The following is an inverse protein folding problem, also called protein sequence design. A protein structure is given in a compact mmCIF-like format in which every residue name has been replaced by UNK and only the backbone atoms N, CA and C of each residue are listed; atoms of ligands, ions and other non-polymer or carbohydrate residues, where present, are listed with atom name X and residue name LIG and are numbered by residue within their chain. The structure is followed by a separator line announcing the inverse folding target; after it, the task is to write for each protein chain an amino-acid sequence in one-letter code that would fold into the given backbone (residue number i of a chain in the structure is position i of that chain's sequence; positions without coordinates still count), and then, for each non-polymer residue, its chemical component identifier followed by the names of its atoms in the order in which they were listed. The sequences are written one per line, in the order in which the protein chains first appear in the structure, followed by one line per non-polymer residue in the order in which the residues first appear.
data_IF_358385665696
#
_entry.id   IF_358385665696
#
_cell.length_a   1.000
_cell.length_b   1.000
_cell.length_c   1.000
_cell.angle_alpha   90.00
_cell.angle_beta   90.00
_cell.angle_gamma   90.00
#
_symmetry.space_group_name_H-M   'P 1'
#
loop_
_entity.id
_entity.type
_entity.pdbx_description
1 polymer ?
#
# COMPACT_ATOMS: atom_id res chain seq x y z
N UNK A 1 4.72 17.06 -23.15
CA UNK A 1 4.59 17.30 -21.57
C UNK A 1 2.52 16.42 -21.72
N UNK A 2 2.20 15.76 -20.60
CA UNK A 2 1.26 14.77 -20.86
C UNK A 2 0.01 16.12 -20.36
N UNK A 3 -0.90 15.76 -20.75
CA UNK A 3 -2.29 16.66 -20.72
C UNK A 3 -2.55 16.56 -19.08
N UNK A 4 -2.40 15.68 -18.76
CA UNK A 4 -3.06 15.85 -17.10
C UNK A 4 -1.77 16.66 -16.26
N UNK A 5 -0.81 16.84 -16.41
CA UNK A 5 0.67 17.38 -15.85
C UNK A 5 0.12 18.78 -16.46
N UNK A 6 -0.09 19.40 -17.43
CA UNK A 6 -0.75 20.84 -17.83
C UNK A 6 -1.74 21.03 -17.63
N UNK A 7 -2.80 20.61 -17.13
CA UNK A 7 -3.76 20.21 -16.34
C UNK A 7 -3.74 20.56 -14.76
N UNK A 8 -2.70 20.35 -13.86
CA UNK A 8 -2.21 20.32 -12.82
C UNK A 8 -1.68 21.72 -12.70
N UNK A 9 -0.67 22.04 -13.85
CA UNK A 9 0.01 23.33 -13.53
C UNK A 9 -0.58 24.59 -13.76
N UNK A 10 -1.75 24.26 -14.79
CA UNK A 10 -2.92 25.38 -14.93
C UNK A 10 -3.63 25.69 -13.54
N UNK A 11 -4.33 24.53 -13.13
CA UNK A 11 -4.80 25.08 -11.28
C UNK A 11 -4.36 25.31 -10.60
N UNK A 12 -3.23 25.02 -10.53
CA UNK A 12 -1.99 25.31 -8.95
C UNK A 12 -1.55 26.87 -9.37
N UNK A 13 -1.37 27.08 -10.76
CA UNK A 13 -1.04 28.41 -11.33
C UNK A 13 -2.13 29.98 -10.66
N UNK A 14 -3.60 29.45 -11.29
CA UNK A 14 -4.91 29.79 -11.05
C UNK A 14 -5.08 30.12 -9.70
N UNK A 15 -4.80 28.85 -8.98
CA UNK A 15 -4.90 28.80 -7.37
C UNK A 15 -4.17 29.81 -6.91
N UNK A 16 -2.55 29.98 -7.04
CA UNK A 16 -1.53 30.77 -6.40
C UNK A 16 -1.71 32.06 -6.71
N UNK A 17 -2.23 32.60 -8.06
CA UNK A 17 -1.93 33.96 -8.75
C UNK A 17 -3.34 34.47 -8.72
N UNK A 18 -4.30 33.39 -8.54
CA UNK A 18 -5.69 34.42 -8.78
C UNK A 18 -6.09 34.60 -10.07
N UNK A 19 -5.31 33.54 -11.26
CA UNK A 19 -5.65 33.95 -12.77
C UNK A 19 -5.94 32.97 -13.25
N UNK A 20 -6.79 32.79 -13.73
CA UNK A 20 -7.90 32.11 -14.44
C UNK A 20 -6.72 31.55 -15.89
N UNK A 21 -6.24 30.05 -16.22
CA UNK A 21 -5.49 29.38 -16.75
C UNK A 21 -5.95 28.35 -17.13
N UNK A 22 -5.99 28.30 -18.49
CA UNK A 22 -6.79 26.88 -19.10
C UNK A 22 -5.41 26.20 -20.08
N UNK A 23 -5.55 25.13 -19.75
CA UNK A 23 -5.04 24.31 -20.79
C UNK A 23 -4.56 24.32 -22.03
N UNK A 24 -5.35 25.14 -22.27
CA UNK A 24 -4.89 25.20 -24.34
C UNK A 24 -4.49 26.42 -23.81
N UNK A 25 -4.69 27.76 -22.99
CA UNK A 25 -3.57 28.59 -23.11
C UNK A 25 -2.44 28.37 -23.03
N UNK A 26 -1.76 27.25 -21.32
CA UNK A 26 -0.69 26.92 -21.32
C UNK A 26 -0.06 26.34 -22.42
N UNK A 27 -0.81 25.79 -23.10
CA UNK A 27 -0.19 24.39 -24.23
C UNK A 27 0.06 25.21 -25.45
N UNK A 28 -0.64 26.15 -25.85
CA UNK A 28 -0.91 27.10 -27.33
C UNK A 28 0.11 28.61 -27.16
N UNK A 29 -0.14 29.16 -26.12
CA UNK A 29 -0.02 30.79 -26.42
C UNK A 29 1.28 31.04 -25.10
N UNK A 30 1.00 29.90 -23.57
CA UNK A 30 2.19 30.60 -23.15
C UNK A 30 3.37 28.92 -22.82
N UNK A 31 3.92 28.46 -24.43
CA UNK A 31 4.67 27.28 -24.22
C UNK A 31 5.91 27.12 -23.24
N UNK A 32 6.38 28.48 -22.93
CA UNK A 32 7.65 28.70 -22.31
C UNK A 32 7.50 28.93 -21.01
N UNK A 33 8.56 29.07 -20.37
CA UNK A 33 8.58 29.62 -18.85
C UNK A 33 8.48 31.58 -18.73
N UNK A 34 8.96 31.65 -19.68
CA UNK A 34 9.50 33.60 -19.74
C UNK A 34 8.20 34.13 -20.06
N UNK A 35 6.88 33.17 -21.57
CA UNK A 35 6.03 34.20 -21.85
C UNK A 35 4.69 34.08 -20.59
N UNK A 36 5.22 32.37 -19.50
CA UNK A 36 4.42 32.03 -18.64
C UNK A 36 4.52 33.14 -17.47
N UNK A 37 5.72 33.62 -17.12
CA UNK A 37 6.31 34.72 -16.32
C UNK A 37 5.72 35.99 -16.99
N UNK A 38 5.70 36.30 -17.97
CA UNK A 38 5.19 37.96 -18.77
C UNK A 38 3.93 37.93 -17.67
N UNK A 39 3.03 36.72 -18.58
CA UNK A 39 1.93 36.89 -18.09
C UNK A 39 1.19 36.74 -16.60
N UNK A 40 2.18 35.81 -15.50
CA UNK A 40 1.64 36.15 -14.61
C UNK A 40 2.37 37.63 -14.00
N UNK A 41 3.37 38.28 -14.33
CA UNK A 41 3.81 39.38 -13.27
C UNK A 41 2.86 40.28 -12.97
N UNK A 42 1.86 40.91 -14.41
CA UNK A 42 0.92 41.76 -13.78
C UNK A 42 0.29 41.51 -12.57
N UNK A 43 0.21 40.62 -12.21
CA UNK A 43 -0.95 39.29 -11.05
C UNK A 43 -0.14 39.38 -9.97
N UNK A 44 1.06 39.23 -9.63
CA UNK A 44 1.91 38.95 -8.26
C UNK A 44 1.82 40.32 -7.33
N UNK A 45 1.84 41.45 -7.89
CA UNK A 45 1.29 42.49 -6.80
C UNK A 45 0.46 43.09 -6.19
N UNK A 46 -0.45 42.66 -6.28
CA UNK A 46 -2.15 42.53 -6.18
C UNK A 46 -2.38 42.32 -4.62
N UNK A 47 -1.47 41.35 -3.69
CA UNK A 47 -1.62 40.87 -2.63
C UNK A 47 -0.89 40.93 -1.31
N UNK A 48 -1.03 41.99 -0.85
CA UNK A 48 -0.79 43.00 0.25
C UNK A 48 -1.27 44.06 0.52
N UNK A 49 -2.52 44.19 1.19
CA UNK A 49 -2.60 44.67 2.29
C UNK A 49 -4.18 44.95 2.89
N UNK A 50 -5.03 44.40 3.70
CA UNK A 50 -6.41 45.41 3.84
C UNK A 50 -7.32 44.12 4.71
N UNK A 51 -6.99 43.90 6.00
CA UNK A 51 -7.73 43.98 7.16
C UNK A 51 -9.76 43.55 6.79
N UNK A 52 -9.62 42.92 7.78
CA UNK A 52 -11.41 42.50 8.66
C UNK A 52 -12.47 43.12 8.25
N UNK A 53 -13.24 42.91 7.58
CA UNK A 53 -14.68 43.25 8.10
C UNK A 53 -15.60 42.04 7.57
N UNK A 54 -16.72 42.00 8.35
CA UNK A 54 -17.86 41.17 8.56
C UNK A 54 -18.63 41.81 7.39
N UNK A 55 -19.72 40.46 6.69
CA UNK A 55 -21.04 40.45 6.34
C UNK A 55 -21.68 39.78 5.58
N UNK A 56 -22.66 38.98 5.54
CA UNK A 56 -23.91 38.21 4.91
C UNK A 56 -23.60 37.62 3.31
N UNK A 57 -23.87 35.90 3.99
CA UNK A 57 -25.08 35.31 2.77
C UNK A 57 -25.12 35.37 1.33
N UNK A 58 -25.16 34.51 0.51
CA UNK A 58 -25.43 33.96 0.12
C UNK A 58 -25.06 32.77 -0.59
N UNK A 59 -25.88 31.25 -0.91
CA UNK A 59 -25.43 30.29 -0.81
C UNK A 59 -25.05 29.63 -2.60
N UNK A 60 -24.08 29.49 -2.40
CA UNK A 60 -23.26 28.56 -3.42
C UNK A 60 -22.35 27.39 -3.20
N UNK A 61 -23.44 26.17 -3.74
CA UNK A 61 -23.14 24.86 -3.46
C UNK A 61 -21.60 24.52 -3.73
N UNK A 62 -21.14 23.94 -2.78
CA UNK A 62 -19.58 23.10 -2.26
C UNK A 62 -19.35 22.25 -3.07
N UNK A 63 -18.33 22.08 -4.70
CA UNK A 63 -17.89 20.70 -4.74
C UNK A 63 -17.58 20.00 -3.88
N UNK A 64 -17.71 19.32 -3.07
CA UNK A 64 -17.55 18.30 -2.51
C UNK A 64 -16.39 17.21 -2.16
N UNK A 65 -15.90 17.48 -3.13
CA UNK A 65 -14.82 16.20 -3.54
C UNK A 65 -13.39 15.94 -2.76
N UNK A 66 -12.53 17.41 -2.80
CA UNK A 66 -11.10 17.62 -2.20
C UNK A 66 -11.10 17.92 -0.96
N UNK A 67 -11.64 18.45 -0.40
CA UNK A 67 -11.83 19.08 1.10
C UNK A 67 -12.43 18.55 1.90
N UNK A 68 -13.26 17.58 1.75
CA UNK A 68 -13.76 16.49 2.59
C UNK A 68 -12.55 15.27 2.69
N UNK A 69 -11.87 14.78 1.84
CA UNK A 69 -10.75 14.04 2.29
C UNK A 69 -9.68 14.37 2.91
N UNK A 70 -8.95 15.43 2.98
CA UNK A 70 -8.18 16.69 3.48
C UNK A 70 -9.02 16.62 4.88
N UNK A 71 -10.22 16.92 5.09
CA UNK A 71 -10.86 17.20 6.87
C UNK A 71 -10.67 15.77 7.40
N UNK A 72 -11.22 14.96 6.45
CA UNK A 72 -11.21 13.41 7.16
C UNK A 72 -9.61 13.37 7.96
N UNK A 73 -9.00 13.68 7.25
CA UNK A 73 -7.62 13.32 8.07
C UNK A 73 -6.72 14.25 9.27
N UNK A 74 -7.51 15.30 9.27
CA UNK A 74 -7.19 16.34 10.21
C UNK A 74 -7.99 15.98 11.58
N UNK A 75 -9.74 15.85 11.42
CA UNK A 75 -10.58 15.55 12.75
C UNK A 75 -10.41 13.48 12.85
N UNK A 76 -9.53 13.60 12.65
CA UNK A 76 -8.61 11.93 13.42
C UNK A 76 -7.41 12.37 13.89
N UNK A 77 -7.42 13.17 15.60
CA UNK A 77 -5.87 13.38 15.80
C UNK A 77 -5.36 12.33 16.89
N UNK A 78 -5.97 11.03 16.47
CA UNK A 78 -5.41 9.83 17.53
C UNK A 78 -5.11 8.53 16.16
N UNK A 79 -5.05 8.90 15.19
CA UNK A 79 -4.43 7.69 14.56
C UNK A 79 -2.91 7.08 15.04
N UNK A 80 -2.92 5.82 15.89
CA UNK A 80 -1.97 5.10 15.83
C UNK A 80 -0.75 4.94 14.73
N UNK A 81 0.19 5.32 15.39
CA UNK A 81 1.54 5.50 14.58
C UNK A 81 1.29 4.44 13.20
N UNK A 82 1.17 5.01 12.07
CA UNK A 82 1.18 3.98 10.71
C UNK A 82 2.79 3.15 10.55
N UNK A 83 2.47 1.62 10.04
CA UNK A 83 3.74 0.96 10.46
C UNK A 83 3.55 0.96 8.77
N UNK A 84 5.18 0.48 8.44
CA UNK A 84 4.95 0.13 6.82
C UNK A 84 5.01 0.90 5.88
N UNK A 85 4.72 0.23 4.70
CA UNK A 85 4.02 1.20 3.36
C UNK A 85 3.10 2.28 3.65
N UNK A 86 2.18 2.22 4.55
CA UNK A 86 1.78 3.13 4.76
C UNK A 86 1.98 4.69 5.44
N UNK A 87 2.71 4.65 5.95
CA UNK A 87 3.69 6.06 6.05
C UNK A 87 3.74 6.81 5.21
N UNK A 88 3.34 8.22 5.55
CA UNK A 88 3.16 9.26 4.49
C UNK A 88 4.62 9.65 5.09
N UNK A 89 4.73 10.33 3.51
CA UNK A 89 5.99 11.02 3.60
C UNK A 89 5.76 12.33 4.07
N UNK A 90 6.39 12.27 5.30
CA UNK A 90 6.73 13.51 5.89
C UNK A 90 7.04 14.59 5.41
N UNK A 91 6.49 15.73 5.26
CA UNK A 91 7.31 16.68 5.06
C UNK A 91 8.13 17.39 5.61
N UNK A 92 9.12 16.62 6.27
CA UNK A 92 10.32 17.39 7.50
C UNK A 92 10.94 18.54 6.88
N UNK A 93 11.80 19.09 7.37
CA UNK A 93 12.29 19.91 6.84
C UNK A 93 13.50 19.41 6.78
N UNK A 94 14.25 19.91 5.61
CA UNK A 94 15.24 19.82 4.28
C UNK A 94 16.31 19.64 5.45
N UNK A 95 16.50 19.39 6.49
CA UNK A 95 17.42 19.59 6.55
C UNK A 95 17.51 19.17 8.66
N UNK A 96 17.13 17.67 9.39
CA UNK A 96 17.65 17.61 10.86
C UNK A 96 18.90 16.83 10.90
N UNK A 97 19.53 16.84 10.10
CA UNK A 97 20.98 15.99 10.51
C UNK A 97 21.86 17.50 11.20
N UNK A 98 22.17 16.98 12.50
CA UNK A 98 23.38 17.61 13.60
C UNK A 98 24.73 17.47 12.20
N UNK A 99 25.65 18.14 12.75
CA UNK A 99 27.08 18.26 11.67
C UNK A 99 27.72 17.24 11.56
N UNK A 100 27.71 15.96 12.73
CA UNK A 100 28.44 14.85 13.12
C UNK A 100 27.68 13.83 12.19
N UNK A 101 26.05 13.93 12.31
CA UNK A 101 25.32 13.11 11.33
C UNK A 101 25.36 13.03 9.88
N UNK A 102 25.55 14.34 9.80
CA UNK A 102 25.56 14.48 8.44
C UNK A 102 27.32 14.13 7.65
N UNK A 103 28.32 14.40 8.35
CA UNK A 103 29.30 13.78 8.34
C UNK A 103 29.62 12.57 8.02
N UNK A 104 28.76 11.45 9.15
CA UNK A 104 29.19 10.16 9.00
C UNK A 104 27.89 9.62 7.91
N UNK A 105 26.88 10.48 7.66
CA UNK A 105 25.80 9.69 6.48
C UNK A 105 26.32 10.33 5.34
N UNK A 106 27.59 11.12 4.52
CA UNK A 106 28.02 11.75 3.37
C UNK A 106 29.29 10.17 3.53
N UNK A 107 29.82 10.01 4.30
CA UNK A 107 30.96 9.01 4.47
C UNK A 107 30.32 7.73 4.09
N UNK A 108 29.37 7.25 4.81
CA UNK A 108 28.34 5.81 4.47
C UNK A 108 27.80 5.79 3.18
N UNK A 109 26.87 7.23 2.32
CA UNK A 109 26.78 7.47 1.10
C UNK A 109 27.88 6.82 0.08
N UNK A 110 28.91 7.22 0.24
CA UNK A 110 30.29 7.39 -0.74
C UNK A 110 30.59 5.74 -0.62
N UNK A 111 30.62 5.20 0.80
CA UNK A 111 30.99 3.99 0.97
C UNK A 111 29.69 2.81 0.18
N UNK A 112 28.44 3.19 0.10
CA UNK A 112 27.69 2.33 -0.32
C UNK A 112 27.49 2.46 -1.49
N UNK A 113 27.16 3.85 -2.07
CA UNK A 113 27.01 4.11 -3.55
C UNK A 113 28.56 3.44 -4.15
N UNK A 114 30.28 3.63 -4.14
CA UNK A 114 31.13 2.29 -4.50
C UNK A 114 30.59 1.34 -4.63
N UNK A 115 30.25 0.93 -3.40
CA UNK A 115 29.89 -0.73 -3.10
C UNK A 115 28.68 -1.06 -4.40
N UNK A 116 27.48 -0.25 -4.87
CA UNK A 116 26.68 -0.57 -5.48
C UNK A 116 26.05 0.29 -6.55
N UNK A 117 27.25 0.44 -7.36
CA UNK A 117 27.64 1.75 -8.22
C UNK A 117 26.47 1.54 -9.40
N UNK A 118 26.56 -0.02 -10.16
CA UNK A 118 26.17 -0.33 -11.23
C UNK A 118 24.52 -0.28 -10.78
N UNK A 119 24.38 -0.75 -9.90
CA UNK A 119 22.44 -0.59 -9.48
C UNK A 119 22.01 0.59 -9.05
N UNK A 120 22.70 1.73 -8.85
CA UNK A 120 22.79 2.76 -8.55
C UNK A 120 22.57 3.64 -10.39
N UNK A 121 23.18 3.30 -11.17
CA UNK A 121 23.19 3.40 -12.54
C UNK A 121 22.11 3.21 -13.35
N UNK A 122 21.85 1.68 -12.67
CA UNK A 122 20.58 1.20 -13.47
C UNK A 122 19.24 2.03 -13.05
N UNK A 123 19.07 2.04 -12.02
CA UNK A 123 17.77 3.11 -11.32
C UNK A 123 17.84 4.21 -12.53
N UNK A 124 19.37 5.33 -12.29
CA UNK A 124 19.07 6.55 -13.18
C UNK A 124 18.99 6.64 -14.83
N UNK A 125 19.19 5.14 -15.18
CA UNK A 125 18.87 5.17 -16.42
C UNK A 125 17.70 4.57 -17.12
N UNK A 126 17.15 3.81 -16.00
CA UNK A 126 15.65 3.40 -16.27
C UNK A 126 14.43 4.08 -15.66
N UNK A 127 15.16 5.35 -15.20
CA UNK A 127 13.81 6.01 -13.80
C UNK A 127 12.63 6.34 -14.90
N UNK A 128 12.66 6.69 -16.56
CA UNK A 128 11.99 7.57 -17.28
C UNK A 128 10.92 6.17 -17.63
N UNK A 129 11.21 5.27 -18.14
CA UNK A 129 10.44 4.05 -18.60
C UNK A 129 9.72 3.37 -17.45
N UNK A 130 10.90 3.13 -16.30
CA UNK A 130 10.10 2.36 -14.89
C UNK A 130 9.64 2.68 -13.93
N UNK A 131 8.19 2.79 -13.56
CA UNK A 131 7.63 3.56 -12.58
C UNK A 131 7.84 2.34 -11.42
N UNK A 132 8.98 2.58 -10.43
CA UNK A 132 9.19 1.79 -9.36
C UNK A 132 8.58 2.53 -8.03
N UNK A 133 7.04 2.17 -7.40
CA UNK A 133 7.07 2.60 -6.69
C UNK A 133 7.48 2.47 -5.20
N UNK A 134 8.37 1.33 -5.12
CA UNK A 134 9.58 0.81 -3.58
C UNK A 134 10.07 2.20 -4.10
N UNK A 135 10.86 3.01 -4.35
CA UNK A 135 11.59 4.26 -4.73
C UNK A 135 11.34 5.36 -4.28
N UNK A 136 9.95 5.43 -3.83
CA UNK A 136 9.05 6.42 -3.18
C UNK A 136 8.02 6.58 -2.43
N UNK A 137 7.85 4.83 -1.53
CA UNK A 137 7.79 4.34 -0.24
C UNK A 137 8.56 5.00 0.83
N UNK A 138 8.64 5.93 1.87
CA UNK A 138 9.52 6.23 2.66
C UNK A 138 10.46 7.18 2.46
N UNK A 139 10.63 7.70 0.99
CA UNK A 139 11.18 8.61 0.77
C UNK A 139 11.33 10.15 2.12
N UNK A 140 12.40 9.97 1.66
CA UNK A 140 13.35 11.33 2.65
C UNK A 140 14.21 12.22 1.77
N UNK A 141 13.74 13.41 1.48
CA UNK A 141 14.68 14.36 0.81
C UNK A 141 16.72 14.11 1.14
N UNK A 142 15.94 13.69 2.34
CA UNK A 142 18.08 13.71 2.76
C UNK A 142 18.48 12.62 2.70
N UNK A 143 17.99 11.95 2.26
CA UNK A 143 18.65 10.41 1.91
C UNK A 143 18.54 10.01 1.15
N UNK A 144 18.02 11.32 -0.11
CA UNK A 144 17.96 10.59 -1.49
C UNK A 144 18.58 9.90 -2.47
N UNK A 145 19.97 10.05 -2.11
CA UNK A 145 21.00 9.47 -2.55
C UNK A 145 21.60 7.88 -2.08
N UNK A 146 20.51 7.16 -1.45
CA UNK A 146 20.27 6.44 -1.06
C UNK A 146 18.93 5.59 -2.06
N UNK A 147 18.56 6.47 -2.30
CA UNK A 147 16.86 5.71 -2.71
C UNK A 147 17.19 4.83 -3.97
N UNK A 148 17.82 3.80 -4.25
CA UNK A 148 17.56 3.08 -5.38
C UNK A 148 17.59 1.56 -4.77
N UNK A 149 17.15 0.67 -5.70
CA UNK A 149 17.34 -0.58 -5.33
C UNK A 149 18.43 -1.27 -5.84
N UNK A 150 18.90 -2.62 -4.64
CA UNK A 150 20.39 -2.78 -5.41
C UNK A 150 19.25 -3.93 -6.11
N UNK A 151 20.12 -4.36 -7.80
CA UNK A 151 19.73 -5.16 -9.04
C UNK A 151 20.57 -6.34 -8.64
N UNK A 152 19.59 -7.44 -8.64
CA UNK A 152 20.41 -8.73 -8.42
C UNK A 152 20.16 -8.97 -9.77
N UNK A 153 21.57 -9.93 -10.33
CA UNK A 153 21.92 -10.33 -11.32
C UNK A 153 21.87 -11.98 -11.61
N UNK A 154 22.45 -12.30 -9.98
CA UNK A 154 21.71 -14.25 -10.02
C UNK A 154 21.62 -14.48 -8.25
N UNK A 155 21.06 -15.25 -8.13
CA UNK A 155 20.81 -16.11 -6.79
C UNK A 155 20.85 -17.52 -6.57
N UNK A 156 21.51 -18.21 -6.05
CA UNK A 156 21.80 -19.66 -5.61
C UNK A 156 21.52 -19.47 -4.12
N UNK A 157 20.45 -20.73 -3.84
CA UNK A 157 20.43 -21.29 -2.30
C UNK A 157 19.88 -19.93 -1.46
N UNK A 158 20.73 -19.86 -0.29
CA UNK A 158 20.47 -18.65 0.55
C UNK A 158 20.64 -17.45 0.05
N UNK A 159 21.54 -17.51 -0.96
CA UNK A 159 22.14 -16.29 -1.55
C UNK A 159 22.23 -15.30 -2.67
N UNK A 160 22.28 -14.00 -2.79
CA UNK A 160 22.17 -12.94 -4.04
C UNK A 160 23.15 -12.43 -4.38
N UNK A 161 23.78 -12.34 -5.91
CA UNK A 161 25.07 -11.13 -6.43
C UNK A 161 23.94 -10.47 -7.28
N UNK A 162 24.89 -9.05 -6.49
CA UNK A 162 24.27 -7.77 -7.37
C UNK A 162 24.92 -7.47 -8.86
N UNK A 163 24.68 -6.91 -9.46
CA UNK A 163 25.60 -6.16 -10.52
C UNK A 163 26.73 -5.61 -10.72
N UNK A 164 27.45 -5.45 -9.44
CA UNK A 164 28.11 -4.94 -9.34
C UNK A 164 29.13 -6.47 -8.60
N UNK A 165 28.53 -7.47 -8.76
CA UNK A 165 29.43 -8.91 -8.06
C UNK A 165 29.61 -9.23 -6.38
N UNK A 166 28.57 -8.13 -5.75
CA UNK A 166 28.48 -8.18 -4.54
C UNK A 166 27.74 -9.84 -3.85
N UNK A 167 28.06 -10.23 -3.16
CA UNK A 167 27.63 -11.18 -2.54
C UNK A 167 26.89 -11.08 -1.42
N UNK A 168 25.49 -11.38 -1.57
CA UNK A 168 24.35 -11.43 -0.36
C UNK A 168 24.09 -12.44 -0.10
N UNK A 169 23.60 -12.63 1.62
CA UNK A 169 22.77 -13.59 2.28
C UNK A 169 21.22 -12.89 2.09
N UNK A 170 20.23 -13.39 1.76
CA UNK A 170 18.92 -13.33 1.55
C UNK A 170 18.43 -14.27 2.66
N UNK A 171 17.80 -13.20 3.51
CA UNK A 171 17.17 -13.12 4.80
C UNK A 171 16.22 -12.65 4.77
N UNK A 172 15.52 -12.08 3.68
CA UNK A 172 14.08 -11.94 3.31
C UNK A 172 13.24 -13.11 2.70
N UNK A 173 13.76 -13.86 2.09
CA UNK A 173 13.37 -15.23 1.52
C UNK A 173 12.13 -15.09 0.42
N UNK A 174 12.06 -13.84 -0.30
CA UNK A 174 10.66 -13.29 -1.41
C UNK A 174 9.27 -13.53 -0.12
N UNK A 175 9.48 -12.93 1.20
CA UNK A 175 8.49 -12.72 2.43
C UNK A 175 7.99 -14.48 2.53
N UNK A 176 8.90 -15.01 2.71
CA UNK A 176 8.83 -16.53 2.79
C UNK A 176 8.17 -17.44 1.32
N UNK A 177 8.28 -17.10 0.37
CA UNK A 177 7.96 -17.53 -0.86
C UNK A 177 9.27 -18.61 -1.42
N UNK A 178 10.22 -17.82 -0.94
CA UNK A 178 11.47 -19.02 -1.46
C UNK A 178 12.44 -19.63 0.13
N UNK A 179 11.41 -20.74 0.80
CA UNK A 179 11.57 -21.29 1.86
C UNK A 179 12.76 -21.86 1.76
N UNK A 180 12.78 -22.69 0.22
CA UNK A 180 13.39 -24.04 0.03
C UNK A 180 15.40 -23.10 -0.62
N UNK A 181 14.99 -21.85 -0.58
CA UNK A 181 15.95 -21.10 -1.42
C UNK A 181 15.84 -20.57 -2.85
N UNK A 182 17.01 -20.42 -3.28
CA UNK A 182 16.72 -19.88 -4.68
C UNK A 182 17.58 -21.36 -5.78
N UNK A 183 16.83 -21.79 -6.49
CA UNK A 183 16.61 -22.45 -7.56
C UNK A 183 17.49 -24.07 -7.07
N UNK A 184 16.29 -24.69 -5.99
CA UNK A 184 16.55 -25.72 -5.17
C UNK A 184 16.52 -26.90 -6.67
N UNK A 185 17.27 -27.96 -6.70
CA UNK A 185 17.97 -28.64 -8.31
C UNK A 185 16.31 -29.55 -8.48
N UNK A 186 15.44 -29.87 -7.28
CA UNK A 186 14.17 -30.55 -7.51
C UNK A 186 13.17 -30.12 -7.90
N UNK A 187 12.99 -28.57 -7.89
CA UNK A 187 12.13 -27.44 -8.46
C UNK A 187 12.57 -27.16 -9.92
N UNK A 188 13.76 -26.99 -10.26
CA UNK A 188 14.52 -26.83 -11.43
C UNK A 188 14.45 -28.04 -12.21
N UNK A 189 14.64 -29.42 -12.01
CA UNK A 189 14.54 -30.11 -13.01
C UNK A 189 13.13 -30.48 -13.14
N UNK A 190 12.03 -30.05 -12.44
CA UNK A 190 10.45 -30.55 -12.43
C UNK A 190 10.08 -28.96 -13.92
N UNK A 191 10.35 -28.19 -13.34
CA UNK A 191 10.38 -26.81 -14.49
C UNK A 191 11.08 -27.01 -15.68
N UNK A 192 12.43 -27.55 -15.96
CA UNK A 192 12.55 -27.93 -17.69
C UNK A 192 11.78 -28.86 -17.86
N UNK A 193 11.63 -30.51 -17.44
CA UNK A 193 10.54 -31.05 -17.64
C UNK A 193 9.52 -30.71 -18.18
N UNK A 194 8.54 -29.57 -17.87
CA UNK A 194 7.68 -29.14 -17.41
C UNK A 194 8.26 -28.28 -19.28
N UNK A 195 8.95 -27.32 -19.09
CA UNK A 195 9.33 -26.27 -20.54
C UNK A 195 9.33 -27.07 -21.40
N UNK A 196 9.81 -28.08 -21.93
CA UNK A 196 10.63 -29.38 -22.42
C UNK A 196 8.78 -29.90 -23.19
N UNK A 197 8.00 -30.25 -22.38
CA UNK A 197 6.65 -30.73 -22.69
C UNK A 197 5.72 -29.44 -22.98
N UNK A 198 6.03 -28.74 -22.48
CA UNK A 198 5.17 -27.48 -22.92
C UNK A 198 4.55 -26.45 -21.39
N UNK A 199 3.67 -25.36 -21.97
CA UNK A 199 2.82 -24.68 -20.47
C UNK A 199 2.04 -24.13 -21.40
N UNK A 200 0.81 -24.59 -20.91
CA UNK A 200 -0.67 -24.54 -21.73
C UNK A 200 -0.75 -23.10 -20.72
N UNK A 201 -1.48 -22.31 -21.51
CA UNK A 201 -2.15 -21.28 -21.05
C UNK A 201 -4.05 -20.99 -21.18
N UNK A 202 -4.59 -21.39 -20.14
CA UNK A 202 -5.95 -20.72 -20.38
C UNK A 202 -6.72 -22.54 -19.87
N UNK A 203 -6.17 -23.67 -21.34
CA UNK A 203 -6.46 -24.74 -20.39
C UNK A 203 -5.79 -25.11 -18.78
N UNK A 204 -6.99 -26.55 -18.24
CA UNK A 204 -6.78 -26.94 -17.15
C UNK A 204 -5.52 -28.22 -17.15
N UNK A 205 -4.46 -27.78 -16.31
CA UNK A 205 -3.10 -29.09 -16.63
C UNK A 205 -3.97 -29.65 -14.87
N UNK A 206 -3.78 -31.03 -15.35
CA UNK A 206 -3.52 -32.00 -14.41
C UNK A 206 -2.99 -32.09 -13.31
N UNK A 207 -2.08 -30.99 -13.20
CA UNK A 207 -1.55 -30.87 -12.00
C UNK A 207 -2.05 -29.82 -10.86
N UNK A 208 -3.42 -29.36 -11.67
CA UNK A 208 -4.10 -28.45 -10.95
C UNK A 208 -5.20 -29.12 -9.68
N UNK A 209 -5.34 -30.28 -10.14
CA UNK A 209 -5.92 -31.34 -9.01
C UNK A 209 -5.25 -31.86 -8.13
N UNK A 210 -4.01 -32.08 -8.42
CA UNK A 210 -3.19 -32.69 -7.06
C UNK A 210 -2.57 -31.84 -6.46
N UNK A 211 -2.39 -30.47 -6.68
CA UNK A 211 -2.24 -29.04 -6.28
C UNK A 211 -3.43 -28.77 -5.14
N UNK A 212 -4.21 -29.21 -5.22
CA UNK A 212 -5.41 -29.00 -4.72
C UNK A 212 -5.91 -29.93 -3.51
N UNK A 213 -6.16 -31.17 -4.21
CA UNK A 213 -5.38 -32.14 -2.80
C UNK A 213 -4.63 -31.83 -1.50
N UNK A 214 -3.30 -31.91 -2.18
CA UNK A 214 -2.09 -31.44 -1.08
C UNK A 214 -2.46 -30.48 -0.33
N UNK A 215 -3.02 -29.11 -1.00
CA UNK A 215 -3.50 -27.84 -0.08
C UNK A 215 -4.37 -28.37 0.88
N UNK A 216 -5.77 -29.09 0.51
CA UNK A 216 -6.95 -29.87 1.60
C UNK A 216 -6.27 -30.68 2.39
N UNK A 217 -5.22 -31.10 2.00
CA UNK A 217 -4.55 -32.61 2.83
C UNK A 217 -3.91 -31.68 4.25
N UNK A 218 -2.42 -30.81 3.72
CA UNK A 218 -2.08 -30.01 4.14
C UNK A 218 -3.13 -29.01 5.58
N UNK A 219 -3.97 -28.35 4.98
CA UNK A 219 -4.59 -27.63 5.69
C UNK A 219 -5.55 -27.77 6.44
N UNK A 220 -6.40 -29.18 6.07
CA UNK A 220 -7.35 -29.66 6.44
C UNK A 220 -8.45 -29.04 5.82
N UNK A 221 -8.67 -27.90 4.95
CA UNK A 221 -9.54 -27.41 4.28
C UNK A 221 -10.25 -28.47 3.17
N UNK A 222 -11.78 -28.31 3.09
CA UNK A 222 -12.44 -29.14 2.34
C UNK A 222 -12.15 -29.37 0.69
N UNK A 223 -11.53 -27.72 0.37
CA UNK A 223 -11.87 -27.19 -1.41
C UNK A 223 -10.14 -26.54 -1.29
N UNK A 224 -9.65 -26.13 -2.22
CA UNK A 224 -8.65 -25.46 -2.66
C UNK A 224 -9.18 -24.68 -3.95
N UNK A 225 -8.95 -23.52 -4.21
CA UNK A 225 -8.92 -22.52 -5.23
C UNK A 225 -7.47 -21.74 -5.28
N UNK A 226 -7.38 -21.93 -6.40
CA UNK A 226 -5.57 -20.97 -6.62
C UNK A 226 -5.83 -19.80 -7.58
N UNK A 227 -5.05 -18.80 -7.44
CA UNK A 227 -5.11 -17.43 -7.44
C UNK A 227 -3.20 -16.87 -7.43
N UNK A 228 -3.40 -15.90 -8.11
CA UNK A 228 -1.87 -15.62 -8.36
C UNK A 228 -1.43 -14.87 -7.31
N UNK A 229 -1.91 -14.18 -6.21
CA UNK A 229 -1.55 -13.23 -5.31
C UNK A 229 -2.47 -13.35 -4.04
N UNK A 230 -1.98 -13.00 -2.44
CA UNK A 230 -3.18 -12.99 -1.80
C UNK A 230 -3.91 -12.01 -1.50
N UNK A 231 -3.96 -11.11 -2.15
CA UNK A 231 -4.45 -9.68 -2.34
C UNK A 231 -5.94 -10.41 -3.44
N UNK A 232 -6.04 -11.26 -4.69
CA UNK A 232 -7.11 -11.66 -5.42
C UNK A 232 -7.63 -12.66 -4.16
N UNK A 233 -7.15 -13.47 -3.38
CA UNK A 233 -7.29 -14.47 -2.59
C UNK A 233 -8.49 -13.73 -1.52
N UNK A 234 -8.34 -12.67 -0.65
CA UNK A 234 -8.35 -11.92 0.17
C UNK A 234 -9.82 -11.52 -0.26
N UNK A 235 -9.80 -10.79 -1.70
CA UNK A 235 -11.22 -9.98 -2.48
C UNK A 235 -12.11 -11.28 -3.20
N UNK A 236 -11.71 -12.27 -3.25
CA UNK A 236 -12.56 -13.65 -3.48
C UNK A 236 -13.32 -14.33 -2.21
N UNK A 237 -12.61 -14.20 -1.17
CA UNK A 237 -12.83 -14.76 0.46
C UNK A 237 -14.06 -14.02 0.55
N UNK A 238 -13.75 -12.24 0.54
CA UNK A 238 -14.34 -11.28 1.03
C UNK A 238 -15.83 -11.09 0.12
N UNK A 239 -15.68 -11.60 -1.25
CA UNK A 239 -16.57 -11.36 -2.03
C UNK A 239 -17.41 -12.74 -1.89
N UNK A 240 -17.23 -14.11 -0.95
CA UNK A 240 -17.61 -14.95 -1.40
C UNK A 240 -18.46 -15.00 0.72
N UNK A 241 -17.92 -14.50 1.27
CA UNK A 241 -18.64 -14.44 2.35
C UNK A 241 -19.59 -13.07 2.24
N UNK A 242 -19.66 -12.29 1.63
CA UNK A 242 -21.16 -11.15 1.80
C UNK A 242 -21.91 -12.27 0.84
N UNK A 243 -21.66 -13.35 -0.55
CA UNK A 243 -22.84 -13.35 -1.25
C UNK A 243 -23.46 -14.96 -0.28
N UNK A 244 -22.55 -15.45 0.53
CA UNK A 244 -23.43 -16.86 1.35
C UNK A 244 -24.09 -16.05 2.54
N UNK A 245 -23.62 -14.78 2.69
CA UNK A 245 -24.30 -14.29 4.26
C UNK A 245 -25.65 -13.21 4.13
N UNK A 246 -25.76 -13.00 2.63
CA UNK A 246 -26.52 -11.80 2.24
C UNK A 246 -25.79 -10.58 2.93
N UNK A 247 -24.85 -10.41 3.83
CA UNK A 247 -24.01 -9.33 4.19
C UNK A 247 -23.16 -8.61 3.78
N UNK A 248 -22.73 -7.02 4.83
CA UNK A 248 -21.71 -6.43 3.78
C UNK A 248 -20.60 -6.11 4.36
N UNK A 249 -20.86 -5.88 5.69
CA UNK A 249 -20.23 -5.96 6.61
C UNK A 249 -18.49 -6.79 6.76
N UNK A 250 -17.49 -6.26 6.99
CA UNK A 250 -16.51 -6.80 7.23
C UNK A 250 -15.39 -6.37 8.35
N UNK A 251 -15.40 -6.86 9.54
CA UNK A 251 -14.92 -7.10 10.95
C UNK A 251 -13.23 -7.38 10.36
N UNK A 252 -12.43 -6.25 10.79
CA UNK A 252 -10.92 -6.50 10.40
C UNK A 252 -10.14 -5.96 11.60
N UNK A 253 -9.08 -6.32 12.03
CA UNK A 253 -7.91 -5.91 12.61
C UNK A 253 -7.17 -4.88 12.41
N UNK A 254 -6.51 -3.89 13.44
CA UNK A 254 -5.41 -2.79 13.29
C UNK A 254 -4.57 -3.37 13.25
N UNK A 255 -3.20 -3.04 12.05
CA UNK A 255 -1.81 -3.32 12.63
C UNK A 255 -2.29 -4.58 10.97
N UNK A 256 -2.72 -5.33 10.94
CA UNK A 256 -3.15 -6.30 10.25
C UNK A 256 -2.92 -5.75 8.06
N UNK A 257 -2.48 -6.76 7.33
CA UNK A 257 -1.82 -6.27 6.19
C UNK A 257 -2.79 -7.56 5.51
N UNK A 258 -3.96 -7.16 4.31
CA UNK A 258 -4.82 -8.00 3.71
C UNK A 258 -4.37 -7.51 2.18
N UNK A 259 -3.36 -7.72 1.75
CA UNK A 259 -3.33 -6.93 0.57
C UNK A 259 -3.35 -5.64 -0.03
N UNK A 260 -3.73 -5.28 -1.53
CA UNK A 260 -3.37 -3.63 -1.94
C UNK A 260 -4.98 -3.84 -2.30
N UNK A 261 -6.02 -4.10 -2.07
CA UNK A 261 -7.50 -3.57 -2.39
C UNK A 261 -7.64 -2.43 -1.56
N UNK A 262 -8.60 -1.64 -2.14
CA UNK A 262 -8.76 -0.32 -1.99
C UNK A 262 -9.58 -0.89 -0.43
N UNK A 263 -10.55 -1.95 -0.22
CA UNK A 263 -10.85 -2.10 0.70
C UNK A 263 -10.59 -2.76 2.12
N UNK A 264 -9.37 -3.13 1.82
CA UNK A 264 -8.28 -3.54 2.79
C UNK A 264 -7.21 -2.52 3.72
N UNK A 265 -6.80 -1.37 2.30
CA UNK A 265 -6.19 -0.18 2.81
C UNK A 265 -6.87 0.73 3.83
N UNK A 266 -7.08 0.34 4.75
CA UNK A 266 -7.98 1.64 5.84
C UNK A 266 -7.33 1.76 7.06
N UNK A 267 -7.92 2.58 7.77
CA UNK A 267 -7.58 3.02 9.45
C UNK A 267 -9.15 2.86 9.73
N UNK A 268 -9.15 2.45 10.81
CA UNK A 268 -9.97 2.81 11.98
C UNK A 268 -9.69 4.09 13.07
N UNK A 269 -10.60 4.65 13.88
CA UNK A 269 -10.76 5.88 14.17
C UNK A 269 -11.22 5.35 15.68
N UNK A 270 -11.14 5.92 17.12
CA UNK A 270 -11.50 5.68 18.30
C UNK A 270 -12.98 5.61 18.17
N UNK A 271 -13.57 6.46 17.09
CA UNK A 271 -14.86 6.20 17.07
C UNK A 271 -16.00 5.29 16.24
N UNK A 272 -14.74 4.15 15.87
CA UNK A 272 -15.12 2.65 15.15
C UNK A 272 -15.72 3.48 13.53
N UNK A 273 -15.54 4.55 13.21
CA UNK A 273 -15.55 4.95 11.75
C UNK A 273 -13.85 4.33 10.92
N UNK A 274 -13.97 3.87 9.84
CA UNK A 274 -13.44 3.89 8.58
C UNK A 274 -13.27 4.74 7.74
N UNK A 275 -11.34 4.93 7.59
CA UNK A 275 -11.19 5.61 6.73
C UNK A 275 -10.07 5.56 5.82
N UNK A 276 -10.24 6.07 4.75
CA UNK A 276 -8.87 5.29 3.68
C UNK A 276 -7.76 5.30 3.99
N UNK A 277 -6.58 4.44 3.86
CA UNK A 277 -5.32 4.16 4.61
C UNK A 277 -4.59 4.80 3.51
N UNK A 278 -4.65 5.35 2.51
CA UNK A 278 -4.06 5.81 1.19
C UNK A 278 -4.88 6.89 0.49
N UNK A 279 -3.83 7.65 0.00
CA UNK A 279 -4.52 8.55 -1.15
C UNK A 279 -4.75 8.05 -2.28
N UNK A 280 -6.23 8.39 -2.83
CA UNK A 280 -7.28 8.11 -4.02
C UNK A 280 -7.66 6.91 -3.64
N UNK A 281 -7.96 5.90 -2.38
CA UNK A 281 -9.29 5.40 -2.33
C UNK A 281 -10.48 6.38 -1.31
N UNK A 282 -11.46 5.90 -2.43
CA UNK A 282 -12.53 6.42 -2.01
C UNK A 282 -13.40 5.80 -0.91
N UNK A 283 -13.57 6.86 -0.21
CA UNK A 283 -14.41 6.84 1.42
C UNK A 283 -15.43 5.70 1.30
N UNK A 284 -16.01 5.64 0.04
CA UNK A 284 -17.38 4.79 0.10
C UNK A 284 -16.71 3.06 -0.10
N UNK A 285 -15.47 3.56 -0.62
CA UNK A 285 -14.69 1.69 -0.60
C UNK A 285 -14.61 1.33 0.97
N UNK A 286 -13.95 1.82 1.75
CA UNK A 286 -14.32 1.43 3.09
C UNK A 286 -15.45 1.04 3.81
N UNK A 287 -16.74 1.94 3.49
CA UNK A 287 -17.47 2.08 4.43
C UNK A 287 -18.31 0.77 4.70
N UNK A 288 -18.01 -0.26 4.28
CA UNK A 288 -18.59 -1.71 4.75
C UNK A 288 -17.60 -2.02 5.65
N UNK A 289 -16.62 -1.56 6.19
CA UNK A 289 -15.48 -2.17 6.94
C UNK A 289 -15.43 -1.78 8.18
N UNK A 290 -15.16 -2.67 9.53
CA UNK A 290 -14.90 -2.01 10.58
C UNK A 290 -13.79 -2.30 11.06
N UNK A 291 -12.88 -1.81 11.84
CA UNK A 291 -11.41 -1.94 11.76
C UNK A 291 -11.52 -2.23 13.77
N UNK A 292 -11.31 -3.00 14.66
CA UNK A 292 -10.95 -3.36 15.76
C UNK A 292 -9.68 -3.11 16.30
N UNK A 293 -9.02 -3.31 17.23
CA UNK A 293 -8.20 -3.29 18.16
C UNK A 293 -7.89 -4.97 18.25
N UNK A 294 -6.99 -5.58 17.89
CA UNK A 294 -6.54 -6.75 17.75
C UNK A 294 -5.91 -7.78 18.96
N UNK A 295 -7.31 -8.52 19.58
CA UNK A 295 -6.82 -9.04 20.71
C UNK A 295 -7.48 -8.36 22.27
N UNK A 296 -8.51 -7.50 21.74
CA UNK A 296 -8.72 -6.71 23.16
C UNK A 296 -10.38 -7.41 23.39
N UNK A 297 -10.37 -7.13 24.77
CA UNK A 297 -11.95 -7.54 25.26
C UNK A 297 -12.81 -6.62 24.89
N UNK A 298 -12.60 -5.58 24.31
CA UNK A 298 -13.39 -4.45 23.74
C UNK A 298 -14.00 -4.98 22.63
N UNK A 299 -12.90 -5.60 21.51
CA UNK A 299 -13.03 -5.77 20.56
C UNK A 299 -14.09 -7.13 20.24
N UNK A 300 -13.85 -8.20 21.45
CA UNK A 300 -15.10 -9.15 21.57
C UNK A 300 -16.23 -8.57 21.96
N UNK A 301 -16.55 -7.85 22.79
CA UNK A 301 -17.73 -7.45 22.92
C UNK A 301 -18.48 -6.51 21.72
N UNK A 302 -17.41 -5.88 20.60
CA UNK A 302 -17.89 -5.47 19.58
C UNK A 302 -18.60 -6.34 18.58
N UNK A 303 -17.56 -6.74 18.69
CA UNK A 303 -17.47 -8.42 17.70
C UNK A 303 -19.21 -9.47 17.84
N UNK A 304 -19.24 -9.39 19.24
CA UNK A 304 -20.48 -10.27 19.79
C UNK A 304 -21.73 -9.19 19.71
N UNK A 305 -22.03 -8.43 19.57
CA UNK A 305 -22.71 -6.99 19.22
C UNK A 305 -23.27 -6.88 18.00
N UNK A 306 -22.27 -6.98 16.79
CA UNK A 306 -22.44 -6.61 15.53
C UNK A 306 -22.35 -7.93 14.63
N UNK A 307 -21.69 -8.99 14.91
CA UNK A 307 -21.43 -10.23 14.29
C UNK A 307 -22.96 -10.68 13.21
N UNK A 308 -23.75 -10.43 13.73
CA UNK A 308 -25.00 -10.98 13.21
C UNK A 308 -25.46 -10.03 12.28
N UNK A 309 -24.57 -8.74 11.63
CA UNK A 309 -24.60 -7.44 10.61
C UNK A 309 -23.64 -8.21 9.58
N UNK A 310 -22.30 -8.30 10.49
CA UNK A 310 -21.06 -9.09 9.16
C UNK A 310 -21.29 -10.10 8.59
N UNK A 311 -20.94 -9.93 7.48
CA UNK A 311 -20.37 -11.14 6.21
C UNK A 311 -19.44 -11.95 6.82
N UNK A 312 -18.37 -11.22 7.38
CA UNK A 312 -16.95 -11.91 7.85
C UNK A 312 -16.21 -11.34 8.83
N UNK A 313 -15.42 -12.01 9.50
CA UNK A 313 -14.38 -11.48 10.48
C UNK A 313 -13.09 -11.74 9.65
N UNK A 314 -12.29 -11.10 9.25
CA UNK A 314 -10.97 -11.19 8.18
C UNK A 314 -9.80 -11.22 9.33
N UNK A 315 -9.00 -11.88 9.51
CA UNK A 315 -7.99 -11.78 10.39
C UNK A 315 -6.21 -12.40 10.23
N UNK A 316 -5.67 -11.98 9.87
CA UNK A 316 -4.03 -12.26 9.96
C UNK A 316 -4.08 -13.04 11.61
N UNK A 317 -4.26 -14.47 11.64
CA UNK A 317 -4.16 -15.32 13.13
C UNK A 317 -2.31 -14.36 13.82
N UNK A 318 -1.58 -14.60 12.88
CA UNK A 318 -0.45 -13.69 13.66
C UNK A 318 0.15 -12.71 12.80
N UNK A 319 -0.23 -11.72 13.39
CA UNK A 319 0.42 -10.22 12.60
C UNK A 319 1.39 -9.82 11.84
N UNK A 320 1.98 -10.43 10.82
CA UNK A 320 3.10 -10.30 9.88
C UNK A 320 4.06 -9.08 10.51
N UNK A 321 2.93 -7.86 11.22
CA UNK A 321 3.95 -6.63 11.91
C UNK A 321 3.69 -6.57 13.55
N UNK A 322 3.53 -8.18 14.30
CA UNK A 322 3.64 -7.92 15.32
C UNK A 322 3.78 -9.92 15.72
N UNK A 323 4.53 -10.30 14.89
CA UNK A 323 4.44 -11.36 15.35
C UNK A 323 4.87 -12.19 16.41
N UNK A 324 5.63 -11.66 17.82
CA UNK A 324 4.89 -11.92 19.27
C UNK A 324 3.80 -11.72 19.64
N UNK A 325 2.83 -11.15 19.17
CA UNK A 325 1.42 -11.09 19.11
C UNK A 325 0.29 -12.06 19.45
N UNK A 326 0.00 -13.09 20.00
CA UNK A 326 -0.63 -14.57 19.54
C UNK A 326 -1.58 -14.68 20.64
N UNK A 327 -3.10 -14.26 20.20
CA UNK A 327 -3.71 -13.72 21.27
C UNK A 327 -5.05 -15.33 20.94
N UNK A 328 -4.40 -16.70 20.98
CA UNK A 328 -4.73 -17.53 20.52
C UNK A 328 -6.53 -18.08 21.30
N UNK A 329 -6.53 -16.94 22.58
CA UNK A 329 -8.20 -17.48 23.36
C UNK A 329 -8.76 -16.55 22.73
N UNK A 330 -8.41 -15.40 22.24
CA UNK A 330 -9.31 -14.22 21.81
C UNK A 330 -9.66 -14.56 20.01
N UNK A 331 -8.67 -15.15 19.09
CA UNK A 331 -9.75 -16.03 17.87
C UNK A 331 -10.38 -17.04 18.84
N UNK A 332 -10.29 -18.21 19.28
CA UNK A 332 -11.47 -19.29 19.49
C UNK A 332 -12.47 -18.67 19.95
N UNK A 333 -12.48 -17.51 20.94
CA UNK A 333 -13.93 -16.63 21.37
C UNK A 333 -14.46 -16.20 19.89
N UNK A 334 -13.69 -15.47 18.93
CA UNK A 334 -13.76 -15.06 17.68
C UNK A 334 -14.25 -16.00 16.81
N UNK A 335 -13.70 -17.15 17.07
CA UNK A 335 -14.62 -18.70 16.20
C UNK A 335 -15.82 -19.40 16.96
N UNK A 336 -15.84 -18.67 18.10
CA UNK A 336 -17.18 -19.54 18.70
C UNK A 336 -18.53 -18.01 18.35
N UNK A 337 -18.13 -16.89 18.64
CA UNK A 337 -18.89 -15.93 18.34
C UNK A 337 -19.58 -15.69 16.39
N UNK A 338 -18.85 -16.18 15.49
CA UNK A 338 -18.51 -16.19 14.22
C UNK A 338 -19.39 -17.63 14.10
N UNK A 339 -19.31 -18.07 14.68
CA UNK A 339 -20.26 -20.10 14.28
C UNK A 339 -21.19 -19.88 15.14
N UNK A 340 -21.69 -19.00 15.96
CA UNK A 340 -23.27 -18.72 16.47
C UNK A 340 -23.90 -17.61 15.46
N UNK A 341 -22.76 -16.95 15.12
CA UNK A 341 -23.82 -15.74 14.00
C UNK A 341 -23.88 -16.11 12.56
N UNK A 342 -23.34 -17.63 12.00
CA UNK A 342 -23.58 -17.83 10.92
C UNK A 342 -22.78 -16.89 9.93
N UNK A 343 -21.50 -16.25 10.78
CA UNK A 343 -20.48 -14.99 10.00
C UNK A 343 -19.57 -16.11 9.62
N UNK A 344 -18.97 -15.60 8.46
CA UNK A 344 -17.84 -16.18 7.86
C UNK A 344 -16.79 -15.62 8.71
N UNK A 345 -15.62 -16.65 8.77
CA UNK A 345 -13.81 -16.20 10.08
C UNK A 345 -13.28 -16.61 8.62
N UNK A 346 -12.78 -15.47 8.18
CA UNK A 346 -11.59 -15.66 7.25
C UNK A 346 -10.42 -15.26 7.96
N UNK A 347 -9.09 -16.72 7.89
CA UNK A 347 -8.12 -16.39 8.37
C UNK A 347 -6.81 -16.22 6.96
N UNK A 348 -6.44 -15.21 7.10
CA UNK A 348 -5.38 -14.70 6.18
C UNK A 348 -4.22 -15.06 6.26
N UNK A 349 -3.62 -16.20 6.22
CA UNK A 349 -2.14 -17.14 6.39
C UNK A 349 -1.00 -16.90 5.49
N UNK A 350 -0.99 -16.32 4.78
CA UNK A 350 -0.14 -16.02 3.50
C UNK A 350 1.06 -15.82 4.17
N UNK A 351 1.51 -15.15 5.84
CA UNK A 351 2.18 -15.21 6.23
C UNK A 351 2.57 -16.35 7.36
N UNK A 352 1.72 -17.24 7.68
CA UNK A 352 1.76 -18.15 8.50
C UNK A 352 1.64 -19.87 8.27
N UNK A 353 0.77 -20.08 7.00
CA UNK A 353 0.24 -20.61 5.75
C UNK A 353 1.18 -21.70 5.32
#
# INVERSE_FOLDING_TARGET
LDSLFLTQVATSLSRKFGVKISFRQLNEELPNLDKLADHLLPHVGSQSAGSVASGSNSAATPSAGADAVTNAFEDAPELKKVFGAQARIVKEKLDDFSPEQRAWYNEFVERYVAKTAKSKAFTQENRLPMADPRVVTGFKPQTKELVYQVVVDRSEGCHLWDLDGNEYVDILSGFGSSMFGYMPEFIKKECHKQLDAGIEIGPMHPLAADVSKLLCELTGGERAAVCNTGSEAVLGAMRMARTVTGRHLIIAFAGSYHGINDEVIIRGSKSKKSYPGAPGIMPEAVENMLILDYGTPESLEIIKQRCHEAAAVLVEPVQSRRMEFRPVDFLREVRAITKQHETALIFDEVITG
#
